data_IF_004574214197
#
_entry.id   IF_004574214197
#
_cell.length_a   1.000
_cell.length_b   1.000
_cell.length_c   1.000
_cell.angle_alpha   90.00
_cell.angle_beta   90.00
_cell.angle_gamma   90.00
#
_symmetry.space_group_name_H-M   'P 1'
#
loop_
_entity.id
_entity.type
_entity.pdbx_description
1 polymer ?
#
# COMPACT_ATOMS: atom_id res chain seq x y z
N UNK A 1 -8.25 25.72 -1.25
CA UNK A 1 -7.18 24.96 -0.42
C UNK A 1 -5.86 24.38 -1.31
N UNK A 2 -5.12 24.45 -0.67
CA UNK A 2 -3.47 24.31 -0.91
C UNK A 2 -3.42 22.39 -1.00
N UNK A 3 -4.21 21.63 -0.31
CA UNK A 3 -3.89 20.65 0.46
C UNK A 3 -4.26 19.43 -0.63
N UNK A 4 -4.75 19.89 -1.86
CA UNK A 4 -4.43 19.19 -3.34
C UNK A 4 -3.09 18.21 -3.01
N UNK A 5 -1.78 18.88 -3.16
CA UNK A 5 -0.59 17.54 -2.49
C UNK A 5 -0.72 16.27 -1.86
N UNK A 6 -1.19 17.08 -0.82
CA UNK A 6 -1.48 15.78 0.41
C UNK A 6 -2.30 14.98 0.53
N UNK A 7 -3.41 15.04 -0.58
CA UNK A 7 -4.54 14.73 -1.01
C UNK A 7 -4.10 13.04 -1.22
N UNK A 8 -2.89 13.05 -2.07
CA UNK A 8 -2.61 12.25 -2.54
C UNK A 8 -1.85 10.92 -1.92
N UNK A 9 -1.55 11.63 -1.03
CA UNK A 9 -0.66 10.76 0.26
C UNK A 9 -1.83 10.43 1.13
N UNK A 10 -2.55 11.12 1.33
CA UNK A 10 -3.41 10.69 2.32
C UNK A 10 -4.70 9.63 2.04
N UNK A 11 -4.63 9.54 0.92
CA UNK A 11 -5.75 8.33 0.06
C UNK A 11 -4.46 6.66 0.01
N UNK A 12 -3.26 6.91 -0.50
CA UNK A 12 -2.36 5.87 -0.61
C UNK A 12 -2.17 5.22 1.37
N UNK A 13 -2.24 6.07 1.99
CA UNK A 13 -1.92 6.16 3.75
C UNK A 13 -3.09 5.14 4.09
N UNK A 14 -4.87 5.78 3.27
CA UNK A 14 -5.48 4.98 4.00
C UNK A 14 -6.04 3.81 3.25
N UNK A 15 -5.67 3.95 1.87
CA UNK A 15 -5.91 2.51 1.33
C UNK A 15 -4.70 1.39 2.18
N UNK A 16 -3.65 1.54 2.16
CA UNK A 16 -2.65 0.21 3.03
C UNK A 16 -3.06 0.26 4.57
N UNK A 17 -3.97 1.48 5.19
CA UNK A 17 -4.42 1.14 6.40
C UNK A 17 -5.91 -0.10 6.15
N UNK A 18 -6.70 0.15 5.27
CA UNK A 18 -7.66 -0.95 4.89
C UNK A 18 -6.62 -1.88 4.30
N UNK A 19 -6.58 -2.66 3.97
CA UNK A 19 -5.35 -3.58 3.74
C UNK A 19 -4.40 -4.20 5.18
N UNK A 20 -3.87 -3.16 6.38
CA UNK A 20 -3.75 -3.79 7.17
C UNK A 20 -2.51 -4.05 7.10
N UNK A 21 -1.89 -4.79 7.94
CA UNK A 21 -0.10 -4.97 7.97
C UNK A 21 0.28 -6.29 6.92
N UNK A 22 -0.73 -7.26 6.94
CA UNK A 22 -0.62 -8.55 6.02
C UNK A 22 -1.32 -8.48 4.55
N UNK A 23 -1.21 -8.56 3.50
CA UNK A 23 -2.49 -8.62 2.49
C UNK A 23 -1.54 -9.37 1.30
N UNK A 24 -2.30 -9.75 0.58
CA UNK A 24 -2.29 -10.39 -0.59
C UNK A 24 -1.68 -9.72 -1.66
N UNK A 25 -0.97 -9.47 -2.98
CA UNK A 25 -1.77 -9.56 -4.14
C UNK A 25 -3.19 -9.15 -4.44
N UNK A 26 -3.81 -10.21 -4.65
CA UNK A 26 -5.73 -10.36 -4.89
C UNK A 26 -6.27 -8.95 -3.95
N UNK A 27 -5.74 -9.01 -3.09
CA UNK A 27 -6.50 -8.16 -1.84
C UNK A 27 -6.15 -6.73 -2.35
N UNK A 28 -4.62 -6.44 -2.57
CA UNK A 28 -4.29 -5.69 -2.79
C UNK A 28 -5.06 -5.02 -4.19
N UNK A 29 -5.67 -5.59 -5.11
CA UNK A 29 -6.07 -4.72 -6.56
C UNK A 29 -7.40 -5.20 -6.24
N UNK A 30 -8.14 -5.94 -5.20
CA UNK A 30 -9.56 -5.22 -4.97
C UNK A 30 -9.80 -4.54 -3.98
N UNK A 31 -9.05 -4.25 -3.14
CA UNK A 31 -9.17 -3.14 -2.15
C UNK A 31 -8.91 -1.71 -3.36
N UNK A 32 -8.03 -2.03 -4.27
CA UNK A 32 -7.98 -0.49 -4.99
C UNK A 32 -9.57 -0.48 -6.13
N UNK A 33 -9.65 -1.46 -6.34
CA UNK A 33 -11.00 -1.14 -7.02
C UNK A 33 -11.99 -1.01 -6.43
N UNK A 34 -12.65 -1.09 -4.76
CA UNK A 34 -13.56 -1.08 -4.20
C UNK A 34 -13.44 0.63 -3.55
N UNK A 35 -11.92 1.49 -3.77
CA UNK A 35 -11.87 2.72 -3.35
C UNK A 35 -11.77 3.30 -4.80
N UNK A 36 -11.92 2.85 -6.18
CA UNK A 36 -12.50 3.78 -7.28
C UNK A 36 -10.47 3.58 -7.88
N UNK A 37 -9.44 2.84 -7.24
CA UNK A 37 -8.47 3.18 -7.77
C UNK A 37 -7.86 2.20 -8.86
N UNK A 38 -7.06 2.49 -9.75
CA UNK A 38 -6.32 1.64 -10.73
C UNK A 38 -6.10 0.26 -9.85
N UNK A 39 -5.95 -0.50 -10.57
CA UNK A 39 -4.81 -1.67 -10.08
C UNK A 39 -3.45 -1.73 -10.17
N UNK A 40 -3.07 -1.07 -11.57
CA UNK A 40 -2.00 -0.58 -12.16
C UNK A 40 -1.56 0.24 -10.67
N UNK A 41 -2.07 1.58 -10.13
CA UNK A 41 -1.59 2.33 -9.49
C UNK A 41 -1.57 1.57 -7.95
N UNK A 42 -1.91 1.02 -7.14
CA UNK A 42 -1.81 0.67 -6.13
C UNK A 42 -0.88 -0.08 -6.26
N UNK A 43 -0.71 -1.31 -7.44
CA UNK A 43 0.93 -1.86 -7.84
C UNK A 43 1.81 -1.31 -7.79
N UNK A 44 1.82 -0.26 -8.16
CA UNK A 44 2.98 1.07 -8.47
C UNK A 44 3.42 1.23 -6.75
N UNK A 45 2.45 1.66 -5.95
CA UNK A 45 3.09 2.00 -4.76
C UNK A 45 3.09 1.01 -4.13
N UNK A 46 2.50 -0.19 -4.10
CA UNK A 46 3.01 -0.84 -3.54
C UNK A 46 4.80 -1.72 -3.53
N UNK A 47 5.08 -1.23 -5.21
CA UNK A 47 6.45 -1.47 -5.10
C UNK A 47 7.58 -0.20 -4.61
N UNK A 48 6.75 0.60 -5.01
CA UNK A 48 7.61 1.84 -4.07
C UNK A 48 8.03 1.60 -2.32
N UNK A 49 6.75 1.32 -1.83
CA UNK A 49 7.05 1.06 -0.19
C UNK A 49 8.13 0.15 -0.52
N UNK A 50 7.49 -1.28 -0.63
CA UNK A 50 9.22 -2.68 -1.09
C UNK A 50 10.20 -2.16 -0.65
N UNK A 51 10.93 -1.08 -2.09
CA UNK A 51 11.35 -0.55 -2.53
C UNK A 51 12.26 0.23 -1.05
N UNK A 52 11.48 1.15 -0.74
CA UNK A 52 11.85 1.44 0.49
C UNK A 52 12.03 1.42 1.72
N UNK A 53 11.52 -0.50 1.83
CA UNK A 53 11.62 -1.21 2.96
C UNK A 53 10.67 -1.00 4.06
N UNK A 54 9.35 -0.34 3.80
CA UNK A 54 8.42 0.09 4.63
C UNK A 54 7.44 -1.57 4.38
N UNK A 55 7.44 -2.48 3.19
CA UNK A 55 7.06 -3.75 3.26
C UNK A 55 7.61 -4.63 2.50
N UNK A 56 7.65 -5.90 2.79
CA UNK A 56 8.45 -7.04 2.40
C UNK A 56 7.81 -8.14 2.32
N UNK A 57 8.30 -9.19 0.95
CA UNK A 57 7.28 -9.42 0.51
C UNK A 57 7.52 -11.11 1.33
N UNK A 58 6.43 -11.58 1.66
CA UNK A 58 6.96 -12.67 2.62
C UNK A 58 6.92 -14.38 2.08
N UNK A 59 5.70 -13.76 1.25
CA UNK A 59 6.15 -15.14 0.40
C UNK A 59 5.18 -14.75 -0.61
N UNK A 60 5.18 -15.61 -1.51
CA UNK A 60 4.91 -15.35 -3.21
C UNK A 60 3.65 -14.90 -3.50
N UNK A 61 3.46 -13.78 -3.85
CA UNK A 61 2.13 -12.71 -3.66
C UNK A 61 1.71 -12.32 -2.70
N UNK A 62 2.04 -12.37 -1.61
CA UNK A 62 1.98 -12.12 0.10
C UNK A 62 2.87 -11.13 0.52
N UNK A 63 2.36 -10.12 1.01
CA UNK A 63 2.90 -8.99 1.50
C UNK A 63 2.97 -8.38 3.07
N UNK A 64 4.37 -8.37 3.67
CA UNK A 64 3.92 -7.35 5.23
C UNK A 64 4.76 -6.19 5.41
N UNK A 65 3.65 -6.03 6.28
CA UNK A 65 4.70 -4.19 6.61
C UNK A 65 5.63 -4.41 7.34
N UNK A 66 6.86 -4.19 7.36
CA UNK A 66 8.30 -4.02 7.73
C UNK A 66 8.54 -3.51 8.57
N UNK A 67 8.59 -4.49 9.78
CA UNK A 67 8.46 -3.97 11.92
C UNK A 67 9.73 -3.36 11.21
N UNK A 68 9.74 -1.64 11.87
CA UNK A 68 11.62 -1.13 12.20
C UNK A 68 11.53 -1.37 13.32
N UNK A 69 12.48 -2.03 13.81
CA UNK A 69 12.71 -1.61 15.31
C UNK A 69 13.46 -0.93 15.65
N UNK A 70 12.52 0.34 16.41
CA UNK A 70 13.70 1.85 16.55
C UNK A 70 13.78 1.59 17.84
N UNK A 71 14.70 1.20 18.29
CA UNK A 71 15.36 1.00 19.83
C UNK A 71 16.59 1.77 19.94
#
# INVERSE_FOLDING_TARGET
SSEIPHRANADRDAFFDALGDEFTRTQLTEQATAMGIKPNTALSWLRRLVKKGLFVMKEKGTYVRARVCVC
#
